data_IF_245790837243
#
_entry.id   IF_245790837243
#
_cell.length_a   1.000
_cell.length_b   1.000
_cell.length_c   1.000
_cell.angle_alpha   90.00
_cell.angle_beta   90.00
_cell.angle_gamma   90.00
#
_symmetry.space_group_name_H-M   'P 1'
#
loop_
_entity.id
_entity.type
_entity.pdbx_description
1 polymer ?
#
# COMPACT_ATOMS: atom_id res chain seq x y z
N UNK A 1 -42.14 9.66 34.46
CA UNK A 1 -41.52 10.10 33.34
C UNK A 1 -40.09 11.09 33.61
N UNK A 2 -39.64 11.16 34.51
CA UNK A 2 -37.97 11.55 34.26
C UNK A 2 -36.82 10.66 34.26
N UNK A 3 -36.99 9.71 35.07
CA UNK A 3 -36.17 8.78 34.71
C UNK A 3 -35.90 8.11 33.60
N UNK A 4 -36.70 7.84 32.89
CA UNK A 4 -36.55 7.38 31.36
C UNK A 4 -36.25 8.26 30.10
N UNK A 5 -36.47 9.56 30.62
CA UNK A 5 -36.03 10.71 29.21
C UNK A 5 -34.06 10.76 29.96
N UNK A 6 -34.25 10.90 31.22
CA UNK A 6 -32.27 10.64 31.86
C UNK A 6 -31.58 9.50 30.83
N UNK A 7 -32.14 8.35 31.05
CA UNK A 7 -31.39 7.29 30.51
C UNK A 7 -31.82 7.23 28.96
N UNK A 8 -32.59 7.88 28.30
CA UNK A 8 -32.53 7.50 27.07
C UNK A 8 -31.30 8.92 26.47
N UNK A 9 -31.36 9.77 26.93
CA UNK A 9 -30.45 10.85 26.78
C UNK A 9 -28.90 10.52 26.90
N UNK A 10 -28.64 9.90 28.46
CA UNK A 10 -27.31 8.94 28.58
C UNK A 10 -27.03 7.87 27.19
N UNK A 11 -28.57 7.19 27.06
CA UNK A 11 -27.29 6.44 25.51
C UNK A 11 -27.68 7.56 24.42
N UNK A 12 -28.17 8.52 24.13
CA UNK A 12 -28.08 9.11 22.09
C UNK A 12 -26.65 9.74 22.78
N UNK A 13 -26.37 10.16 24.12
CA UNK A 13 -24.61 10.43 24.15
C UNK A 13 -23.79 9.82 24.08
N UNK A 14 -24.26 8.79 24.27
CA UNK A 14 -22.99 7.27 24.32
C UNK A 14 -22.99 6.62 22.93
N UNK A 15 -24.17 6.27 22.29
CA UNK A 15 -23.68 6.47 20.43
C UNK A 15 -23.48 7.58 19.91
N UNK A 16 -23.18 8.65 20.39
CA UNK A 16 -22.57 9.57 19.69
C UNK A 16 -21.32 9.46 19.73
N UNK A 17 -20.80 9.46 20.97
CA UNK A 17 -18.96 9.51 21.28
C UNK A 17 -18.78 7.99 21.11
N UNK A 18 -19.58 6.69 20.99
CA UNK A 18 -19.14 5.70 20.43
C UNK A 18 -19.17 5.85 18.90
N UNK A 19 -19.86 6.16 18.15
CA UNK A 19 -19.31 6.51 16.44
C UNK A 19 -18.56 7.03 16.38
N UNK A 20 -18.51 8.35 17.00
CA UNK A 20 -16.99 9.01 16.66
C UNK A 20 -15.72 8.42 17.02
N UNK A 21 -15.84 7.49 17.93
CA UNK A 21 -14.74 6.54 18.13
C UNK A 21 -14.38 5.22 17.51
N UNK A 22 -15.67 4.76 16.97
CA UNK A 22 -15.76 3.45 16.01
C UNK A 22 -15.25 4.05 14.20
N UNK A 23 -15.41 5.19 13.80
CA UNK A 23 -15.56 5.91 12.60
C UNK A 23 -13.96 6.18 12.15
N UNK A 24 -13.18 6.23 13.10
CA UNK A 24 -11.75 6.14 12.79
C UNK A 24 -10.80 5.59 13.85
N UNK A 25 -10.52 4.49 13.67
CA UNK A 25 -9.79 3.43 14.50
C UNK A 25 -8.21 3.71 14.35
N UNK A 26 -7.56 4.68 13.61
CA UNK A 26 -6.58 5.27 13.44
C UNK A 26 -6.16 5.89 14.64
N UNK A 27 -7.51 6.67 15.38
CA UNK A 27 -7.29 8.29 16.34
C UNK A 27 -7.17 7.30 17.77
N UNK A 28 -7.33 6.15 17.62
CA UNK A 28 -7.67 5.31 18.77
C UNK A 28 -6.18 5.37 19.23
N UNK A 29 -5.94 4.16 17.93
CA UNK A 29 -4.30 3.63 18.39
C UNK A 29 -3.25 4.81 18.52
N UNK A 30 -3.44 6.14 18.14
CA UNK A 30 -2.71 7.23 17.70
C UNK A 30 -2.59 7.81 19.26
N UNK A 31 -3.70 8.21 20.02
CA UNK A 31 -3.99 8.64 21.16
C UNK A 31 -3.60 7.98 22.59
N UNK A 32 -3.92 6.49 22.20
CA UNK A 32 -4.16 5.69 23.50
C UNK A 32 -2.74 4.96 23.64
N UNK A 33 -2.17 4.56 22.62
CA UNK A 33 -1.25 3.74 22.23
C UNK A 33 -1.16 2.24 22.32
N UNK A 34 -2.29 2.10 22.09
CA UNK A 34 -3.11 0.17 22.85
C UNK A 34 -3.10 -0.36 21.12
N UNK A 35 -2.14 -1.63 21.65
CA UNK A 35 -2.14 -2.66 20.68
C UNK A 35 -3.38 -3.67 20.13
N UNK A 36 -4.33 -3.62 18.94
CA UNK A 36 -5.33 -4.06 19.01
C UNK A 36 -5.75 -5.41 19.40
N UNK A 37 -4.67 -6.09 20.13
CA UNK A 37 -5.01 -7.23 20.77
C UNK A 37 -5.20 -7.09 22.14
N UNK A 38 -5.43 -5.56 22.44
CA UNK A 38 -5.73 -5.54 23.89
C UNK A 38 -7.22 -4.56 24.03
N UNK A 39 -7.62 -4.07 22.64
CA UNK A 39 -9.17 -3.62 22.43
C UNK A 39 -10.30 -4.78 22.65
N UNK A 40 -9.77 -5.62 22.15
CA UNK A 40 -10.76 -7.08 22.88
C UNK A 40 -11.02 -7.24 24.59
N UNK A 41 -10.10 -7.14 25.29
CA UNK A 41 -9.81 -7.56 25.95
C UNK A 41 -10.26 -6.37 27.19
N UNK A 42 -10.39 -5.01 26.90
CA UNK A 42 -10.83 -3.93 27.05
C UNK A 42 -11.97 -3.71 26.70
N UNK A 43 -12.78 -4.15 25.41
CA UNK A 43 -14.51 -4.10 25.08
C UNK A 43 -14.78 -5.01 25.97
N UNK A 44 -14.31 -6.45 26.42
CA UNK A 44 -14.84 -7.48 27.17
C UNK A 44 -14.99 -6.67 28.89
N UNK A 45 -14.30 -6.26 29.20
CA UNK A 45 -13.87 -5.55 30.41
C UNK A 45 -15.32 -4.86 30.89
N UNK A 46 -15.19 -4.11 29.73
CA UNK A 46 -16.19 -2.73 29.28
C UNK A 46 -17.81 -3.15 29.17
N UNK A 47 -17.93 -4.26 29.20
CA UNK A 47 -19.29 -5.03 28.69
C UNK A 47 -19.67 -5.54 30.43
N UNK A 48 -18.47 -6.14 30.98
CA UNK A 48 -18.84 -6.33 32.13
C UNK A 48 -18.79 -5.47 33.21
N UNK A 49 -18.42 -4.17 33.27
CA UNK A 49 -18.81 -3.14 33.99
C UNK A 49 -20.01 -2.51 33.64
N UNK A 50 -20.38 -2.46 32.56
CA UNK A 50 -21.86 -1.76 32.34
C UNK A 50 -22.88 -2.33 32.11
N UNK A 51 -22.42 -3.97 32.63
CA UNK A 51 -24.00 -4.47 32.89
C UNK A 51 -23.72 -5.16 34.10
N UNK A 52 -23.09 -4.89 35.06
CA UNK A 52 -23.17 -4.73 36.31
C UNK A 52 -23.38 -5.95 37.02
N UNK A 53 -23.03 -7.39 37.12
CA UNK A 53 -23.48 -8.65 37.33
C UNK A 53 -22.98 -9.78 36.65
N UNK A 54 -22.69 -10.79 37.23
CA UNK A 54 -22.26 -12.25 36.76
C UNK A 54 -23.43 -12.89 36.93
N UNK A 55 -25.00 -11.94 37.15
CA UNK A 55 -26.03 -12.40 37.32
C UNK A 55 -27.20 -13.21 36.29
N UNK A 56 -26.00 -12.07 35.07
CA UNK A 56 -27.07 -11.57 34.08
C UNK A 56 -27.19 -12.96 33.26
N UNK A 57 -26.41 -14.04 33.36
CA UNK A 57 -25.92 -15.04 32.46
C UNK A 57 -27.39 -16.23 32.81
N UNK A 58 -28.19 -16.20 33.51
CA UNK A 58 -28.87 -17.05 33.96
C UNK A 58 -30.25 -16.97 33.97
N UNK A 59 -30.80 -15.65 33.61
CA UNK A 59 -32.30 -15.57 33.73
C UNK A 59 -32.71 -15.80 32.16
N UNK A 60 -33.49 -16.31 31.83
CA UNK A 60 -34.12 -17.03 30.54
C UNK A 60 -34.29 -15.29 30.08
N UNK A 61 -32.73 -15.31 29.10
CA UNK A 61 -33.10 -13.87 28.38
C UNK A 61 -34.09 -13.60 26.88
N UNK A 62 -34.68 -12.32 27.60
CA UNK A 62 -35.56 -11.80 26.20
C UNK A 62 -35.22 -12.15 24.40
N UNK A 63 -35.90 -13.08 24.12
CA UNK A 63 -35.18 -13.09 22.70
C UNK A 63 -35.22 -12.35 21.39
N UNK A 64 -35.52 -10.73 22.01
CA UNK A 64 -35.52 -9.58 21.87
C UNK A 64 -34.20 -9.49 21.77
N UNK A 65 -33.83 -9.36 23.02
CA UNK A 65 -32.51 -9.27 23.75
C UNK A 65 -31.18 -9.89 22.89
N UNK A 66 -31.68 -11.09 22.92
CA UNK A 66 -30.89 -11.99 22.27
C UNK A 66 -30.07 -11.81 20.48
N UNK A 67 -31.68 -11.38 20.21
CA UNK A 67 -31.69 -11.04 18.37
C UNK A 67 -30.74 -9.86 18.28
N UNK A 68 -30.77 -8.60 19.39
CA UNK A 68 -29.86 -7.64 19.24
C UNK A 68 -28.63 -7.59 19.80
N UNK A 69 -28.22 -8.18 20.53
CA UNK A 69 -26.85 -9.12 20.49
C UNK A 69 -26.19 -9.67 19.95
N UNK A 70 -26.85 -10.41 18.74
CA UNK A 70 -26.14 -11.29 17.85
C UNK A 70 -25.95 -10.27 16.60
N UNK A 71 -26.84 -9.29 16.13
CA UNK A 71 -27.30 -8.19 14.99
C UNK A 71 -25.79 -7.51 15.72
N UNK A 72 -25.61 -7.00 16.75
CA UNK A 72 -24.54 -6.25 16.91
C UNK A 72 -23.33 -6.76 16.84
N UNK A 73 -22.90 -8.44 17.60
CA UNK A 73 -21.79 -8.86 17.10
C UNK A 73 -21.63 -8.94 15.50
N UNK A 74 -22.42 -9.46 14.57
CA UNK A 74 -22.56 -9.34 13.55
C UNK A 74 -22.04 -8.06 12.87
N UNK A 75 -22.30 -7.07 13.35
CA UNK A 75 -22.45 -5.71 12.53
C UNK A 75 -21.18 -5.16 13.14
N UNK A 76 -20.49 -6.28 14.55
CA UNK A 76 -19.00 -5.69 15.11
C UNK A 76 -17.85 -6.39 14.23
N UNK A 77 -18.65 -7.85 13.41
CA UNK A 77 -17.96 -9.00 12.86
C UNK A 77 -17.48 -8.37 11.46
N UNK A 78 -18.30 -8.01 10.88
CA UNK A 78 -18.49 -7.34 9.55
C UNK A 78 -17.25 -6.10 9.20
N UNK A 79 -16.89 -5.55 9.95
CA UNK A 79 -15.62 -4.25 10.24
C UNK A 79 -15.02 -4.29 10.29
N UNK A 80 -13.68 -5.61 10.29
CA UNK A 80 -12.30 -6.18 10.19
C UNK A 80 -11.98 -6.84 8.60
N UNK A 81 -12.24 -6.17 7.55
CA UNK A 81 -11.57 -6.40 6.51
C UNK A 81 -10.05 -6.03 7.05
N UNK A 82 -9.13 -7.43 6.51
CA UNK A 82 -7.77 -6.87 7.30
C UNK A 82 -7.57 -5.98 6.02
N UNK A 83 -7.10 -4.96 6.94
CA UNK A 83 -6.57 -3.76 5.79
C UNK A 83 -5.28 -4.80 4.90
N UNK A 84 -5.23 -4.49 3.38
CA UNK A 84 -4.14 -4.87 2.27
C UNK A 84 -2.91 -4.45 2.94
N UNK A 85 -1.85 -5.26 2.89
CA UNK A 85 -0.88 -5.00 3.33
C UNK A 85 0.01 -4.71 1.35
N UNK A 86 0.33 -3.54 0.96
CA UNK A 86 0.82 -3.13 -0.26
C UNK A 86 2.14 -2.52 -0.29
N UNK A 87 3.16 -3.14 -0.73
CA UNK A 87 4.26 -2.90 -0.84
C UNK A 87 4.75 -2.40 -2.42
N UNK A 88 5.15 -0.54 -2.31
CA UNK A 88 5.52 -0.20 -3.81
C UNK A 88 6.81 -0.44 -4.20
N UNK A 89 7.37 -1.61 -5.24
CA UNK A 89 8.62 -1.45 -5.26
C UNK A 89 9.04 -1.00 -6.55
N UNK A 90 10.53 -0.38 -6.66
CA UNK A 90 10.62 0.51 -7.58
C UNK A 90 12.00 0.60 -8.06
N UNK A 91 12.40 0.74 -9.21
CA UNK A 91 13.80 0.84 -9.52
C UNK A 91 13.97 2.52 -9.61
N UNK A 92 14.81 3.32 -9.30
CA UNK A 92 15.33 4.35 -10.07
C UNK A 92 16.56 5.43 -9.93
N UNK A 93 16.52 5.88 -11.07
CA UNK A 93 18.59 6.77 -10.07
C UNK A 93 17.98 8.12 -10.66
N UNK A 94 19.06 8.68 -9.96
CA UNK A 94 19.76 10.27 -9.86
C UNK A 94 20.09 10.76 -11.07
N UNK A 95 21.38 11.50 -11.01
CA UNK A 95 22.31 11.85 -11.97
C UNK A 95 21.82 12.53 -13.55
N UNK A 96 22.05 12.06 -14.25
CA UNK A 96 21.94 12.79 -15.60
C UNK A 96 20.87 11.99 -16.03
N UNK A 97 19.68 12.49 -16.89
CA UNK A 97 18.39 11.73 -17.07
C UNK A 97 17.83 12.37 -18.49
N UNK A 98 17.63 12.12 -19.33
CA UNK A 98 16.97 12.43 -20.56
C UNK A 98 16.08 13.13 -20.27
N UNK A 99 16.06 15.00 -21.55
CA UNK A 99 14.64 15.57 -20.80
C UNK A 99 15.23 16.43 -19.47
N UNK A 100 15.56 16.06 -18.30
CA UNK A 100 15.20 16.41 -17.09
C UNK A 100 16.90 16.83 -16.96
N UNK A 101 18.19 16.45 -17.26
CA UNK A 101 18.99 16.94 -17.25
C UNK A 101 19.49 16.06 -15.81
N UNK A 102 20.64 16.74 -14.97
CA UNK A 102 21.24 16.14 -13.94
C UNK A 102 20.17 16.30 -12.70
N UNK A 103 19.81 15.67 -11.68
CA UNK A 103 18.51 15.42 -11.04
C UNK A 103 19.02 14.59 -9.74
N UNK A 104 18.60 15.04 -8.72
CA UNK A 104 18.72 14.52 -7.38
C UNK A 104 18.01 13.71 -7.08
N UNK A 105 16.60 13.65 -7.52
CA UNK A 105 15.85 12.26 -7.14
C UNK A 105 15.02 11.96 -8.63
N UNK A 106 15.21 10.71 -8.87
CA UNK A 106 14.52 10.06 -9.68
C UNK A 106 13.26 9.88 -10.22
N UNK A 107 13.24 9.49 -11.58
CA UNK A 107 11.20 10.68 -11.82
C UNK A 107 10.83 9.23 -11.62
N UNK A 108 10.63 8.07 -11.61
CA UNK A 108 10.09 6.78 -10.42
C UNK A 108 9.69 6.82 -9.53
N UNK A 109 11.08 7.27 -8.79
CA UNK A 109 10.73 7.34 -7.07
C UNK A 109 9.68 8.08 -6.58
N UNK A 110 9.78 9.52 -7.41
CA UNK A 110 8.60 10.50 -7.07
C UNK A 110 7.50 9.85 -7.29
N UNK A 111 7.48 9.47 -8.56
CA UNK A 111 6.05 8.49 -8.66
C UNK A 111 6.05 7.33 -7.58
N UNK A 112 6.62 6.78 -7.00
CA UNK A 112 6.67 5.70 -6.40
C UNK A 112 6.46 6.31 -4.89
N UNK A 113 6.83 7.15 -4.24
CA UNK A 113 6.60 8.00 -2.91
C UNK A 113 4.59 8.75 -3.02
N UNK A 114 4.59 9.28 -3.98
CA UNK A 114 3.34 9.14 -4.17
C UNK A 114 2.24 8.45 -4.25
N UNK A 115 2.22 7.24 -4.76
CA UNK A 115 1.67 6.28 -4.52
C UNK A 115 1.57 5.37 -3.31
N UNK A 116 2.94 5.23 -3.07
CA UNK A 116 2.84 4.95 -1.60
C UNK A 116 2.02 5.74 -0.07
N UNK A 117 2.37 7.17 -0.31
CA UNK A 117 1.44 7.92 0.60
C UNK A 117 0.24 7.66 0.97
N UNK A 118 -0.30 7.81 -0.87
CA UNK A 118 -2.07 7.50 -1.08
C UNK A 118 -2.52 6.00 -0.45
N UNK A 119 -1.49 4.87 -1.04
CA UNK A 119 -1.79 3.40 -0.07
C UNK A 119 -1.81 3.35 0.99
N UNK A 120 -0.12 4.18 1.70
CA UNK A 120 -0.10 3.62 2.61
C UNK A 120 1.03 2.47 2.38
N UNK A 121 1.36 2.27 1.77
CA UNK A 121 2.12 1.17 1.21
C UNK A 121 3.54 1.44 1.82
N UNK A 122 4.64 0.43 1.96
CA UNK A 122 5.52 0.05 1.94
C UNK A 122 6.37 0.70 0.69
N UNK A 123 7.62 0.90 0.87
CA UNK A 123 8.47 1.51 -0.24
C UNK A 123 9.66 0.61 -0.52
N UNK A 124 9.67 -0.04 -1.54
CA UNK A 124 11.19 -0.76 -1.22
C UNK A 124 11.82 -0.55 -2.96
N UNK A 125 13.02 0.49 -2.59
CA UNK A 125 14.18 0.72 -4.02
C UNK A 125 14.60 -0.47 -3.93
N UNK A 126 14.88 -1.03 -5.30
CA UNK A 126 15.80 -2.39 -5.66
C UNK A 126 17.01 -1.04 -6.46
N UNK A 127 17.95 -1.24 -5.64
CA UNK A 127 18.94 -0.91 -6.12
C UNK A 127 20.13 -1.90 -6.81
N UNK A 128 21.50 -1.15 -7.67
CA UNK A 128 21.70 -2.42 -8.03
C UNK A 128 23.20 -2.26 -6.99
N UNK A 129 23.69 -3.59 -7.03
CA UNK A 129 25.43 -3.07 -6.01
C UNK A 129 26.25 -2.61 -7.03
N UNK A 130 26.25 -2.44 -7.73
CA UNK A 130 27.21 -1.69 -8.62
C UNK A 130 26.48 -0.54 -9.62
N UNK A 131 26.64 0.41 -9.13
CA UNK A 131 26.26 2.05 -9.60
C UNK A 131 26.18 1.94 -11.30
N UNK A 132 24.78 2.20 -11.79
CA UNK A 132 25.44 3.08 -13.35
C UNK A 132 25.96 3.92 -13.72
N UNK A 133 26.41 4.47 -14.55
CA UNK A 133 27.48 5.89 -14.84
C UNK A 133 26.78 6.78 -14.82
N UNK A 134 26.93 8.06 -13.87
CA UNK A 134 26.53 9.19 -13.83
C UNK A 134 25.90 9.78 -15.27
N UNK A 135 26.65 9.63 -16.05
CA UNK A 135 26.34 10.53 -17.57
C UNK A 135 25.15 9.41 -18.03
N UNK A 136 24.24 10.37 -19.03
CA UNK A 136 23.11 9.58 -19.83
C UNK A 136 23.68 8.44 -20.66
N UNK A 137 24.41 8.86 -21.37
CA UNK A 137 25.31 7.71 -22.63
C UNK A 137 25.88 6.72 -22.54
N UNK A 138 26.65 6.87 -21.26
CA UNK A 138 27.34 5.80 -20.72
C UNK A 138 26.46 5.31 -20.07
N UNK A 139 25.34 5.20 -18.99
CA UNK A 139 24.20 4.48 -18.33
C UNK A 139 23.74 4.23 -19.75
N UNK A 140 22.98 4.27 -20.80
CA UNK A 140 21.94 3.95 -21.78
C UNK A 140 22.83 2.95 -22.30
N UNK A 141 24.28 2.88 -22.48
CA UNK A 141 25.00 1.80 -23.24
C UNK A 141 25.20 0.73 -22.54
N UNK A 142 25.55 0.94 -20.76
CA UNK A 142 25.45 -0.51 -20.50
C UNK A 142 24.21 -1.33 -20.23
N UNK A 143 23.05 -0.16 -20.17
CA UNK A 143 21.72 -0.81 -20.22
C UNK A 143 21.49 -1.93 -21.51
N UNK A 144 21.91 -1.00 -22.77
CA UNK A 144 22.04 -1.65 -23.56
C UNK A 144 22.55 -3.00 -23.64
N UNK A 145 23.71 -2.80 -23.62
CA UNK A 145 24.45 -3.85 -23.13
C UNK A 145 23.39 -5.42 -22.42
N UNK A 146 23.75 -4.98 -21.53
CA UNK A 146 22.64 -5.55 -19.88
C UNK A 146 21.37 -6.23 -20.79
N UNK A 147 20.34 -5.47 -21.27
CA UNK A 147 19.39 -5.73 -22.05
C UNK A 147 19.38 -6.95 -23.37
N UNK A 148 20.80 -6.71 -23.87
CA UNK A 148 21.08 -7.88 -25.17
C UNK A 148 21.11 -9.11 -24.66
N UNK A 149 22.17 -9.18 -23.24
CA UNK A 149 22.52 -10.24 -23.08
C UNK A 149 21.80 -10.63 -21.67
N UNK A 150 20.37 -9.98 -21.72
CA UNK A 150 19.62 -10.68 -20.65
C UNK A 150 20.40 -10.97 -19.57
N UNK A 151 21.14 -10.22 -19.22
CA UNK A 151 21.86 -10.26 -18.08
C UNK A 151 21.20 -9.74 -16.70
N UNK A 152 21.92 -10.42 -15.44
CA UNK A 152 21.33 -10.26 -13.98
C UNK A 152 21.74 -9.34 -12.92
N UNK A 153 22.54 -8.31 -13.44
CA UNK A 153 23.15 -7.78 -12.77
C UNK A 153 22.59 -7.59 -11.07
N UNK A 154 23.89 -7.75 -9.87
CA UNK A 154 23.89 -7.46 -8.86
C UNK A 154 22.94 -6.75 -8.40
N UNK A 155 22.17 -6.76 -7.28
CA UNK A 155 20.91 -5.93 -6.53
C UNK A 155 21.68 -5.74 -5.31
N UNK A 156 21.83 -4.62 -4.10
CA UNK A 156 22.07 -4.33 -2.89
C UNK A 156 21.27 -5.38 -2.40
N UNK A 157 21.52 -5.95 -1.09
CA UNK A 157 20.66 -6.71 0.20
C UNK A 157 19.28 -6.16 0.33
N UNK A 158 18.20 -6.66 -0.01
CA UNK A 158 16.77 -6.57 0.12
C UNK A 158 16.32 -6.83 1.57
N UNK A 159 15.85 -5.87 2.45
CA UNK A 159 15.32 -6.72 3.76
C UNK A 159 13.90 -6.68 4.36
N UNK A 160 12.67 -6.65 2.87
CA UNK A 160 11.23 -6.66 2.60
C UNK A 160 11.19 -7.87 1.57
N UNK A 161 10.44 -9.12 2.25
CA UNK A 161 9.99 -10.40 1.56
C UNK A 161 8.59 -9.76 1.02
N UNK A 162 8.43 -9.81 -1.00
CA UNK A 162 7.25 -9.22 -1.39
C UNK A 162 6.26 -10.24 -1.17
N UNK A 163 6.81 -11.33 -0.67
CA UNK A 163 5.49 -12.96 -1.04
C UNK A 163 4.68 -12.29 0.35
N UNK A 164 4.84 -11.69 1.68
CA UNK A 164 3.90 -11.52 2.54
C UNK A 164 3.06 -10.33 2.02
N UNK A 165 2.82 -9.64 1.36
CA UNK A 165 2.37 -8.40 1.00
C UNK A 165 1.32 -9.14 -0.22
N UNK A 166 -0.25 -7.97 -0.45
CA UNK A 166 -1.18 -8.45 -0.84
C UNK A 166 -1.36 -7.81 -2.25
N UNK A 167 -1.13 -6.53 -2.68
CA UNK A 167 -0.83 -6.20 -3.51
C UNK A 167 0.33 -5.10 -4.14
N UNK A 168 0.85 -5.37 -4.65
CA UNK A 168 2.17 -5.29 -5.27
C UNK A 168 2.31 -3.67 -6.10
N UNK A 169 2.71 -2.72 -6.57
CA UNK A 169 2.77 -1.25 -7.22
C UNK A 169 3.94 -1.82 -7.47
N UNK A 170 4.95 -1.57 -9.02
CA UNK A 170 5.75 -1.85 -9.18
C UNK A 170 5.93 -1.16 -10.27
N UNK A 171 7.19 -0.42 -9.89
CA UNK A 171 7.74 1.21 -10.94
C UNK A 171 8.84 0.96 -11.71
N UNK A 172 9.38 1.10 -12.59
CA UNK A 172 10.64 1.20 -13.71
C UNK A 172 10.38 2.73 -14.32
N UNK A 173 11.58 3.36 -14.73
CA UNK A 173 11.45 3.59 -16.06
C UNK A 173 11.98 2.58 -16.91
N UNK A 174 11.88 3.28 -18.19
CA UNK A 174 11.44 2.49 -19.39
C UNK A 174 12.56 2.55 -20.16
N UNK A 175 13.68 1.76 -20.03
CA UNK A 175 15.13 1.68 -20.97
C UNK A 175 14.93 0.83 -22.01
N UNK A 176 15.05 1.21 -22.79
CA UNK A 176 15.43 0.69 -24.49
C UNK A 176 14.04 -0.37 -24.73
N UNK A 177 12.74 0.25 -24.18
CA UNK A 177 11.42 -0.13 -24.38
C UNK A 177 11.41 -1.24 -23.49
N UNK A 178 11.86 -1.22 -22.24
CA UNK A 178 12.15 -2.60 -21.00
C UNK A 178 12.13 -1.94 -19.97
N UNK A 179 11.63 -2.90 -18.52
CA UNK A 179 12.01 -2.81 -17.53
C UNK A 179 13.51 -3.08 -17.40
N UNK A 180 14.41 -1.94 -16.08
CA UNK A 180 16.25 -2.33 -16.29
C UNK A 180 16.21 -3.92 -15.40
N UNK A 181 17.26 -4.13 -15.98
CA UNK A 181 17.74 -5.61 -15.88
C UNK A 181 17.67 -6.22 -14.06
N UNK A 182 18.09 -5.02 -13.16
CA UNK A 182 18.38 -5.30 -11.97
C UNK A 182 16.82 -5.57 -11.43
N UNK A 183 15.77 -5.35 -11.76
CA UNK A 183 14.54 -5.59 -11.72
C UNK A 183 14.10 -6.47 -11.94
N UNK A 184 14.84 -7.58 -12.86
CA UNK A 184 14.57 -8.59 -13.34
C UNK A 184 15.37 -9.51 -12.13
N UNK A 185 16.35 -9.48 -11.73
CA UNK A 185 17.18 -10.29 -10.60
C UNK A 185 16.87 -10.06 -9.16
N UNK A 186 15.66 -9.07 -9.12
CA UNK A 186 14.56 -9.00 -8.39
C UNK A 186 13.82 -10.04 -8.02
N UNK A 187 12.95 -9.97 -9.50
CA UNK A 187 11.57 -10.71 -9.22
C UNK A 187 12.06 -12.14 -9.28
N UNK A 188 12.96 -13.01 -9.36
CA UNK A 188 13.43 -13.98 -9.99
C UNK A 188 13.67 -14.68 -8.64
N UNK A 189 14.04 -13.92 -7.56
CA UNK A 189 14.14 -14.87 -6.23
C UNK A 189 12.68 -14.77 -5.29
N UNK A 190 11.56 -14.30 -5.94
CA UNK A 190 10.54 -14.61 -5.16
C UNK A 190 9.22 -15.03 -6.09
N UNK A 191 8.77 -15.71 -5.17
CA UNK A 191 7.35 -16.53 -5.59
C UNK A 191 5.99 -15.33 -5.72
N UNK A 192 5.75 -14.48 -6.97
CA UNK A 192 4.85 -13.68 -6.89
C UNK A 192 3.59 -14.56 -7.56
N UNK A 193 3.54 -15.17 -7.86
CA UNK A 193 2.26 -16.16 -8.57
C UNK A 193 0.84 -16.04 -7.51
N UNK A 194 -0.20 -15.47 -8.20
CA UNK A 194 -1.32 -15.66 -7.80
C UNK A 194 -1.93 -13.86 -6.76
N UNK A 195 -0.37 -13.10 -6.67
CA UNK A 195 -0.68 -11.74 -6.28
C UNK A 195 -1.07 -11.11 -7.40
N UNK A 196 -1.30 -9.87 -7.19
CA UNK A 196 -1.86 -8.66 -7.86
C UNK A 196 -0.62 -7.68 -7.99
N UNK A 197 -0.44 -7.47 -9.20
CA UNK A 197 0.44 -6.63 -9.60
C UNK A 197 0.08 -5.28 -10.46
N UNK A 198 0.51 -3.96 -9.78
CA UNK A 198 -0.02 -2.65 -10.39
C UNK A 198 1.38 -1.89 -10.97
N UNK A 199 1.73 -2.03 -12.20
CA UNK A 199 2.75 -1.13 -13.08
C UNK A 199 2.35 0.06 -12.96
N UNK A 200 3.56 0.77 -12.85
CA UNK A 200 3.79 1.95 -13.50
C UNK A 200 5.27 2.18 -14.00
N UNK A 201 5.46 2.87 -15.04
CA UNK A 201 6.23 3.50 -15.36
C UNK A 201 6.71 4.95 -15.84
N UNK A 202 7.49 5.13 -15.44
CA UNK A 202 8.32 6.87 -16.07
C UNK A 202 9.24 6.47 -17.46
N UNK A 203 8.62 7.76 -18.44
CA UNK A 203 9.10 7.72 -19.88
C UNK A 203 8.93 8.85 -20.45
N UNK A 204 9.98 9.06 -21.77
CA UNK A 204 9.96 10.55 -22.78
C UNK A 204 9.58 9.82 -23.71
N UNK A 205 8.49 9.32 -23.89
CA UNK A 205 7.94 8.74 -24.97
C UNK A 205 7.53 7.24 -25.35
N UNK A 206 8.04 6.10 -24.87
CA UNK A 206 8.07 5.00 -24.96
C UNK A 206 6.78 4.46 -24.57
N UNK A 207 6.10 5.00 -23.69
CA UNK A 207 4.61 4.87 -22.95
C UNK A 207 5.39 3.77 -21.99
N UNK A 208 3.41 2.73 -22.10
CA UNK A 208 3.42 1.40 -20.87
C UNK A 208 4.23 0.63 -21.29
N UNK A 209 5.77 0.06 -21.52
CA UNK A 209 6.55 -0.70 -22.21
C UNK A 209 7.48 -2.09 -20.58
N UNK A 210 7.45 -3.20 -21.29
CA UNK A 210 8.28 -3.70 -20.48
C UNK A 210 6.84 -5.02 -19.46
N UNK A 211 5.89 -4.53 -19.40
CA UNK A 211 4.54 -5.14 -18.73
C UNK A 211 4.61 -6.53 -19.28
N UNK A 212 4.83 -6.56 -20.46
CA UNK A 212 4.81 -8.23 -20.75
C UNK A 212 5.84 -9.35 -20.10
N UNK A 213 6.77 -8.76 -20.13
CA UNK A 213 8.35 -9.54 -19.47
C UNK A 213 7.89 -9.43 -17.89
N UNK A 214 7.54 -8.24 -17.52
CA UNK A 214 7.08 -8.44 -15.95
C UNK A 214 6.07 -9.33 -15.48
N UNK A 215 5.00 -9.68 -16.40
CA UNK A 215 3.98 -10.52 -16.39
C UNK A 215 4.72 -11.95 -16.11
N UNK A 216 5.53 -12.21 -17.23
CA UNK A 216 6.26 -13.57 -17.65
C UNK A 216 7.35 -13.65 -16.09
N UNK A 217 7.83 -13.02 -15.95
CA UNK A 217 8.96 -13.14 -14.75
C UNK A 217 8.46 -13.52 -13.46
N UNK A 218 6.91 -12.18 -13.46
CA UNK A 218 6.67 -12.66 -11.40
C UNK A 218 5.68 -13.89 -11.57
N UNK A 219 4.71 -14.05 -12.94
CA UNK A 219 3.71 -15.09 -13.25
C UNK A 219 2.33 -15.02 -12.48
N UNK A 220 2.22 -13.18 -11.74
CA UNK A 220 1.46 -12.51 -11.11
C UNK A 220 0.58 -11.93 -11.77
N UNK A 221 -1.06 -12.35 -11.51
CA UNK A 221 -1.90 -10.90 -12.21
C UNK A 221 -1.76 -9.55 -12.23
N UNK A 222 -1.19 -9.17 -13.72
CA UNK A 222 -0.74 -7.44 -13.58
C UNK A 222 -2.01 -7.29 -14.03
N UNK A 223 -2.56 -5.84 -13.51
CA UNK A 223 -4.03 -4.93 -14.06
C UNK A 223 -3.04 -3.81 -14.88
N UNK A 224 -4.08 -3.31 -15.71
CA UNK A 224 -3.77 -1.57 -16.11
C UNK A 224 -2.85 -1.53 -15.60
N UNK A 225 -1.81 -0.90 -16.34
CA UNK A 225 -0.63 0.34 -15.38
C UNK A 225 -0.95 2.06 -16.10
N UNK A 226 0.00 2.16 -14.91
CA UNK A 226 -0.02 4.02 -15.36
C UNK A 226 1.65 4.29 -15.74
N UNK A 227 1.36 4.86 -17.19
CA UNK A 227 2.87 5.76 -17.72
C UNK A 227 2.85 7.15 -17.32
N UNK A 228 3.59 7.31 -16.85
CA UNK A 228 4.19 9.42 -16.74
C UNK A 228 5.33 9.78 -17.52
N UNK A 229 5.46 10.98 -17.97
CA UNK A 229 6.74 11.22 -18.84
C UNK A 229 7.44 11.78 -17.34
N UNK A 230 8.39 11.02 -17.41
CA UNK A 230 9.44 11.81 -16.36
C UNK A 230 9.67 13.12 -16.36
N UNK A 231 9.87 14.27 -17.10
CA UNK A 231 9.59 15.81 -17.23
C UNK A 231 8.46 15.84 -16.49
N UNK A 232 7.38 15.35 -16.36
CA UNK A 232 6.14 15.77 -15.39
C UNK A 232 6.21 15.31 -14.76
N UNK A 233 6.73 14.48 -13.99
CA UNK A 233 6.80 13.71 -12.71
C UNK A 233 8.36 14.93 -12.03
N UNK A 234 8.59 15.36 -12.61
CA UNK A 234 10.32 16.47 -12.56
C UNK A 234 9.95 17.83 -11.70
N UNK A 235 9.03 18.20 -12.99
CA UNK A 235 8.48 19.85 -12.92
C UNK A 235 7.28 19.77 -12.86
N UNK A 236 6.31 19.13 -13.34
CA UNK A 236 4.82 19.07 -13.15
C UNK A 236 4.12 18.58 -11.92
N UNK A 237 4.85 18.22 -10.36
CA UNK A 237 4.08 17.45 -9.91
C UNK A 237 3.00 17.21 -9.47
N UNK A 238 2.29 18.81 -9.53
CA UNK A 238 0.77 18.41 -9.36
C UNK A 238 -0.23 17.68 -10.22
N UNK A 239 0.28 17.61 -11.37
CA UNK A 239 -0.34 16.83 -12.79
C UNK A 239 0.25 14.95 -12.48
N UNK A 240 1.46 14.93 -11.83
CA UNK A 240 1.61 13.87 -11.96
C UNK A 240 0.99 13.20 -10.90
N UNK A 241 0.73 14.06 -9.79
CA UNK A 241 0.05 13.92 -8.31
C UNK A 241 -1.38 13.01 -9.13
N UNK A 242 -2.54 14.17 -9.38
CA UNK A 242 -3.32 14.02 -10.74
C UNK A 242 -3.81 12.85 -11.13
N UNK A 243 -2.69 12.38 -12.10
CA UNK A 243 -2.74 10.87 -12.79
C UNK A 243 -2.69 10.18 -11.96
N UNK A 244 -1.81 10.00 -10.72
CA UNK A 244 -2.16 9.11 -9.64
C UNK A 244 -3.03 8.58 -9.13
N UNK A 245 -3.71 9.76 -8.39
CA UNK A 245 -4.69 9.74 -7.67
C UNK A 245 -5.92 9.32 -8.56
N UNK A 246 -5.77 9.33 -9.93
CA UNK A 246 -7.08 9.14 -10.93
C UNK A 246 -7.09 7.62 -11.40
N UNK A 247 -5.71 6.61 -10.80
CA UNK A 247 -5.03 5.55 -10.91
C UNK A 247 -4.88 4.52 -10.23
N UNK A 248 -4.58 5.02 -8.90
CA UNK A 248 -4.87 4.58 -7.68
C UNK A 248 -6.28 4.41 -7.40
N UNK A 249 -6.88 3.23 -7.20
CA UNK A 249 -8.34 3.28 -6.76
C UNK A 249 -8.32 2.74 -4.88
#
# INVERSE_FOLDING_TARGET
MSHLKRQLNLAKRFLIVFSNIILNPLCVTRILGIKITHYAAVLKLFILKATGSRKFLTKKADPMKKITLILLSLLLGVSMAAEKKILVVYYSRADENYTVGNISKGNTEIIAEMIAKKTGGTLLHVEPAKEYPKGYDDCINVAKKELAQDARPAIKPVNVNPEGFDEIYVGYPVWWGEMPMPMFTFFEKYNLKGKTIHPFVTHEGSGLSGVARLKKVTGANVTPGLAIYGHVAQNERDKAQKEVDKWVK
#
